data_IF_133917585606
#
_entry.id   IF_133917585606
#
_cell.length_a   1.000
_cell.length_b   1.000
_cell.length_c   1.000
_cell.angle_alpha   90.00
_cell.angle_beta   90.00
_cell.angle_gamma   90.00
#
_symmetry.space_group_name_H-M   'P 1'
#
loop_
_entity.id
_entity.type
_entity.pdbx_description
1 polymer ?
#
# COMPACT_ATOMS: atom_id res chain seq x y z
N UNK A 1 5.07 14.25 12.64
CA UNK A 1 3.64 13.55 11.23
C UNK A 1 3.00 12.34 12.20
N UNK A 2 1.62 12.65 12.27
CA UNK A 2 0.85 11.51 12.85
C UNK A 2 0.28 9.84 12.11
N UNK A 3 1.42 9.14 12.16
CA UNK A 3 1.04 7.93 11.30
C UNK A 3 -1.06 7.15 12.05
N UNK A 4 -0.93 7.19 13.15
CA UNK A 4 -1.99 6.63 13.81
C UNK A 4 -2.89 7.08 13.08
N UNK A 5 -3.06 8.75 13.11
CA UNK A 5 -4.45 9.42 12.64
C UNK A 5 -4.64 9.55 11.14
N UNK A 6 -3.83 9.21 10.36
CA UNK A 6 -3.61 9.31 8.76
C UNK A 6 -3.95 7.86 8.21
N UNK A 7 -3.96 6.61 9.12
CA UNK A 7 -4.15 5.39 9.02
C UNK A 7 -5.32 4.90 9.10
N UNK A 8 -6.31 5.66 10.68
CA UNK A 8 -7.57 5.23 10.99
C UNK A 8 -8.37 6.42 9.92
N UNK A 9 -8.16 7.58 9.35
CA UNK A 9 -8.72 7.77 8.44
C UNK A 9 -8.83 7.57 6.64
N UNK A 10 -7.60 6.72 6.15
CA UNK A 10 -7.72 5.92 5.06
C UNK A 10 -8.92 4.27 6.11
N UNK A 11 -8.33 3.96 7.02
CA UNK A 11 -9.72 2.57 7.11
C UNK A 11 -11.13 3.22 7.04
N UNK A 12 -11.37 4.48 7.47
CA UNK A 12 -12.81 4.90 7.97
C UNK A 12 -13.17 4.97 5.91
N UNK A 13 -12.24 5.50 5.28
CA UNK A 13 -12.58 5.78 3.61
C UNK A 13 -12.66 4.60 3.09
N UNK A 14 -11.94 3.28 3.70
CA UNK A 14 -11.90 1.72 3.02
C UNK A 14 -13.34 1.34 3.43
N UNK A 15 -13.73 1.83 4.68
CA UNK A 15 -15.09 1.19 5.15
C UNK A 15 -16.48 1.18 3.72
N UNK A 16 -16.31 2.37 3.66
CA UNK A 16 -17.31 3.42 2.50
C UNK A 16 -17.27 1.93 1.25
N UNK A 17 -16.63 1.27 0.85
CA UNK A 17 -16.88 0.12 -0.15
C UNK A 17 -17.93 -0.37 -0.55
N UNK A 18 -18.71 -0.64 0.48
CA UNK A 18 -20.33 -1.15 1.09
C UNK A 18 -21.15 -0.48 1.25
N UNK A 19 -21.41 0.69 0.44
CA UNK A 19 -22.69 1.65 0.20
C UNK A 19 -23.62 1.31 -0.30
N UNK A 20 -24.61 1.23 0.23
CA UNK A 20 -25.68 0.27 -0.14
C UNK A 20 -26.57 1.84 -1.11
N UNK A 21 -26.77 1.21 -2.17
CA UNK A 21 -27.19 1.94 -3.22
C UNK A 21 -28.62 1.88 -4.33
N UNK A 22 -29.45 1.54 -3.17
CA UNK A 22 -30.98 0.87 -4.38
C UNK A 22 -31.72 1.97 -3.96
N UNK A 23 -32.12 3.30 -3.23
CA UNK A 23 -32.57 4.08 -3.80
C UNK A 23 -32.27 5.53 -4.24
N UNK A 24 -30.77 5.12 -4.80
CA UNK A 24 -29.79 6.41 -4.88
C UNK A 24 -30.16 7.09 -7.04
N UNK A 25 -30.35 8.54 -7.28
CA UNK A 25 -30.42 9.16 -8.28
C UNK A 25 -29.23 8.47 -9.24
N UNK A 26 -29.31 8.58 -10.27
CA UNK A 26 -28.30 8.56 -11.19
C UNK A 26 -26.88 9.48 -11.36
N UNK A 27 -26.86 10.45 -10.95
CA UNK A 27 -26.19 11.41 -10.34
C UNK A 27 -25.24 10.80 -9.21
N UNK A 28 -26.09 10.77 -8.23
CA UNK A 28 -25.75 9.60 -6.58
C UNK A 28 -25.18 8.60 -6.79
N UNK A 29 -25.74 7.38 -7.37
CA UNK A 29 -24.36 6.83 -8.26
C UNK A 29 -23.40 6.67 -8.57
N UNK A 30 -23.36 8.15 -9.83
CA UNK A 30 -21.73 8.42 -10.31
C UNK A 30 -20.80 8.61 -8.83
N UNK A 31 -21.38 9.45 -8.34
CA UNK A 31 -20.81 9.90 -6.97
C UNK A 31 -20.55 8.72 -5.64
N UNK A 32 -21.14 7.67 -5.58
CA UNK A 32 -20.81 6.62 -4.85
C UNK A 32 -20.24 6.01 -5.42
N UNK A 33 -19.88 5.79 -6.81
CA UNK A 33 -19.06 4.57 -7.74
C UNK A 33 -17.34 5.31 -7.57
N UNK A 34 -17.85 6.52 -7.39
CA UNK A 34 -16.12 7.21 -6.95
C UNK A 34 -16.16 7.31 -5.64
N UNK A 35 -16.68 7.28 -4.59
CA UNK A 35 -16.08 6.90 -3.70
C UNK A 35 -15.82 5.51 -3.48
N UNK A 36 -16.26 4.33 -3.49
CA UNK A 36 -16.16 3.34 -3.44
C UNK A 36 -15.28 2.92 -4.34
N UNK A 37 -14.47 3.03 -5.44
CA UNK A 37 -13.32 3.26 -6.19
C UNK A 37 -12.26 3.60 -4.97
N UNK A 38 -12.19 4.67 -4.54
CA UNK A 38 -11.34 5.29 -3.92
C UNK A 38 -10.89 4.35 -2.68
N UNK A 39 -12.29 4.28 -2.07
CA UNK A 39 -12.31 3.00 -0.54
C UNK A 39 -11.42 1.84 -1.06
N UNK A 40 -12.06 1.13 -2.54
CA UNK A 40 -11.28 0.25 -3.13
C UNK A 40 -9.76 -0.15 -2.88
N UNK A 41 -9.29 0.92 -3.68
CA UNK A 41 -7.83 1.70 -3.79
C UNK A 41 -7.00 1.77 -2.31
N UNK A 42 -7.66 2.31 -1.35
CA UNK A 42 -7.64 2.34 0.22
C UNK A 42 -7.43 1.34 0.98
N UNK A 43 -8.52 0.39 0.78
CA UNK A 43 -8.91 -0.96 1.21
C UNK A 43 -7.52 -1.95 0.53
N UNK A 44 -7.29 -1.67 -0.94
CA UNK A 44 -6.00 -2.67 -1.31
C UNK A 44 -5.13 -2.44 -1.15
N UNK A 45 -4.49 -1.27 -0.97
CA UNK A 45 -3.39 -0.66 -0.31
C UNK A 45 -2.99 -0.92 1.39
N UNK A 46 -4.06 -0.88 2.20
CA UNK A 46 -3.76 -1.20 3.74
C UNK A 46 -3.79 -2.53 3.89
N UNK A 47 -5.24 -3.56 3.61
CA UNK A 47 -4.81 -5.12 3.76
C UNK A 47 -3.97 -5.76 4.00
N UNK A 48 -2.78 -5.81 3.24
CA UNK A 48 -1.51 -6.59 3.04
C UNK A 48 -0.57 -6.50 4.43
N UNK A 49 -1.02 -5.21 5.20
CA UNK A 49 -0.19 -4.75 6.27
C UNK A 49 -1.06 -4.99 7.31
N UNK A 50 -2.65 -5.18 7.70
CA UNK A 50 -3.27 -5.03 8.50
C UNK A 50 -4.03 -6.58 8.73
N UNK A 51 -3.94 -7.21 8.15
CA UNK A 51 -4.08 -8.41 7.81
C UNK A 51 -3.49 -9.70 8.07
N UNK A 52 -3.03 -10.32 9.26
CA UNK A 52 -2.24 -11.15 9.40
C UNK A 52 -2.63 -12.64 8.81
N UNK A 53 -3.53 -12.95 8.20
CA UNK A 53 -4.04 -14.21 7.84
C UNK A 53 -4.09 -14.37 6.19
N UNK A 54 -3.59 -13.13 5.27
CA UNK A 54 -3.20 -12.84 4.51
C UNK A 54 -2.10 -13.77 4.35
N UNK A 55 -2.11 -15.06 2.97
CA UNK A 55 -0.59 -15.21 2.71
C UNK A 55 0.32 -14.28 2.02
N UNK A 56 1.48 -14.34 1.75
CA UNK A 56 2.50 -13.69 1.10
C UNK A 56 1.67 -13.25 -0.59
N UNK A 57 1.10 -13.91 -1.27
CA UNK A 57 1.02 -14.29 -2.66
C UNK A 57 -0.36 -13.22 -3.10
N UNK A 58 -1.74 -13.03 -1.71
CA UNK A 58 -2.68 -12.49 -1.31
C UNK A 58 -1.95 -11.30 -1.43
N UNK A 59 -1.02 -10.60 0.19
CA UNK A 59 -0.59 -9.62 -0.57
C UNK A 59 -0.33 -8.71 -1.00
N UNK A 60 0.57 -9.39 -2.59
CA UNK A 60 1.38 -9.26 -3.48
C UNK A 60 -0.23 -8.60 -4.37
N UNK A 61 -1.25 -9.72 -4.29
CA UNK A 61 -2.13 -9.18 -5.69
C UNK A 61 -2.79 -8.36 -5.08
N UNK A 62 -2.95 -8.06 -3.38
CA UNK A 62 -3.77 -6.54 -2.97
C UNK A 62 -3.08 -5.74 -3.51
N UNK A 63 -1.24 -5.38 -3.49
CA UNK A 63 -0.77 -4.37 -3.68
C UNK A 63 -0.60 -4.17 -5.22
N UNK A 64 -0.89 -5.10 -5.73
CA UNK A 64 -1.04 -4.86 -7.35
C UNK A 64 -2.06 -4.57 -7.99
N UNK A 65 -3.41 -4.77 -7.75
CA UNK A 65 -4.72 -4.60 -7.57
C UNK A 65 -4.65 -2.71 -7.26
N UNK A 66 -4.18 -2.11 -6.22
CA UNK A 66 -3.42 -0.77 -5.81
C UNK A 66 -3.01 -0.35 -6.61
N UNK A 67 -1.96 -0.79 -7.08
CA UNK A 67 -1.42 -0.14 -8.40
C UNK A 67 -1.64 -0.44 -9.76
N UNK A 68 -2.78 -0.92 -10.09
CA UNK A 68 -3.53 -0.90 -10.69
C UNK A 68 -4.65 -0.31 -11.10
N UNK A 69 -5.15 0.39 -9.93
CA UNK A 69 -6.41 1.42 -9.62
C UNK A 69 -5.53 2.67 -9.87
N UNK A 70 -4.45 2.80 -9.07
CA UNK A 70 -3.70 3.99 -9.12
C UNK A 70 -3.30 4.40 -10.52
N UNK A 71 -2.80 3.80 -11.54
CA UNK A 71 -2.71 3.76 -12.68
C UNK A 71 -3.91 4.14 -13.64
N UNK A 72 -4.93 3.54 -13.79
CA UNK A 72 -5.93 3.83 -13.98
C UNK A 72 -6.74 4.86 -13.94
N UNK A 73 -6.80 5.60 -12.84
CA UNK A 73 -6.89 6.84 -11.92
C UNK A 73 -6.11 7.86 -12.31
N UNK A 74 -4.85 7.98 -12.57
CA UNK A 74 -3.82 8.60 -13.25
C UNK A 74 -3.99 8.73 -14.55
N UNK A 75 -4.32 7.81 -15.36
CA UNK A 75 -4.38 7.73 -16.88
C UNK A 75 -5.26 8.61 -17.25
N UNK A 76 -6.81 8.46 -16.57
CA UNK A 76 -8.33 9.02 -16.72
C UNK A 76 -7.96 10.53 -16.47
N UNK A 77 -7.27 10.97 -15.39
CA UNK A 77 -8.10 12.54 -14.70
C UNK A 77 -6.33 13.00 -14.72
N UNK A 78 -5.24 12.30 -15.13
CA UNK A 78 -3.75 13.03 -14.61
C UNK A 78 -3.58 13.44 -13.46
N UNK A 79 -2.96 14.89 -13.60
CA UNK A 79 -2.20 15.67 -12.36
C UNK A 79 -3.54 16.02 -11.68
N UNK A 80 -4.62 16.15 -12.16
CA UNK A 80 -5.98 16.36 -11.34
C UNK A 80 -5.92 15.71 -10.33
N UNK A 81 -5.98 14.17 -10.29
CA UNK A 81 -6.06 13.34 -9.38
C UNK A 81 -5.13 13.21 -8.25
N UNK A 82 -3.86 12.81 -8.78
CA UNK A 82 -2.59 13.02 -7.90
C UNK A 82 -1.52 13.40 -8.93
N UNK A 83 -0.27 14.19 -8.22
CA UNK A 83 0.87 14.58 -8.52
C UNK A 83 1.59 13.62 -9.09
N UNK A 84 2.35 14.18 -10.18
CA UNK A 84 3.36 13.22 -10.92
C UNK A 84 4.35 12.43 -9.29
N UNK A 85 4.68 13.21 -8.12
CA UNK A 85 5.52 12.83 -7.52
C UNK A 85 4.60 11.91 -6.51
N UNK A 86 3.14 11.77 -6.11
CA UNK A 86 2.72 11.30 -5.28
C UNK A 86 2.35 10.01 -6.32
N UNK A 87 2.03 9.81 -7.64
CA UNK A 87 1.84 9.02 -8.40
C UNK A 87 3.09 7.81 -8.44
N UNK A 88 4.28 8.36 -8.44
CA UNK A 88 5.43 7.95 -8.20
C UNK A 88 5.74 7.06 -7.10
N UNK A 89 5.71 7.86 -5.98
CA UNK A 89 6.02 7.25 -4.77
C UNK A 89 4.93 6.59 -4.23
N UNK A 90 3.43 6.31 -4.69
CA UNK A 90 2.44 5.32 -4.73
C UNK A 90 3.01 3.87 -5.58
N UNK A 91 3.01 4.12 -6.97
CA UNK A 91 3.94 2.59 -7.57
C UNK A 91 5.13 2.41 -7.49
N UNK A 92 5.99 2.62 -6.40
CA UNK A 92 7.45 2.53 -5.82
C UNK A 92 6.65 1.15 -5.15
N UNK A 93 5.70 1.46 -4.06
CA UNK A 93 5.45 0.45 -2.93
C UNK A 93 5.50 -0.75 -3.69
N UNK A 94 4.49 -1.02 -4.62
CA UNK A 94 3.78 -2.11 -4.68
C UNK A 94 5.19 -2.88 -5.62
N UNK A 95 6.23 -2.23 -6.67
CA UNK A 95 7.51 -2.45 -7.19
C UNK A 95 7.86 -2.93 -6.75
N UNK A 96 8.48 -2.41 -5.39
CA UNK A 96 9.75 -2.75 -4.44
C UNK A 96 9.47 -4.25 -4.55
N UNK A 97 7.83 -4.69 -3.59
CA UNK A 97 7.54 -5.42 -2.86
C UNK A 97 7.60 -6.61 -3.76
N UNK A 98 6.72 -6.61 -5.27
CA UNK A 98 7.03 -7.25 -6.29
C UNK A 98 8.38 -8.13 -6.43
N UNK A 99 9.50 -7.27 -6.74
CA UNK A 99 10.68 -7.62 -6.74
C UNK A 99 11.85 -7.95 -5.80
N UNK A 100 11.19 -7.54 -4.30
CA UNK A 100 11.87 -8.38 -3.03
C UNK A 100 11.66 -9.08 -2.80
N UNK A 101 10.41 -9.69 -3.21
CA UNK A 101 9.79 -11.03 -3.07
C UNK A 101 10.29 -12.31 -3.81
N UNK A 102 10.66 -11.69 -5.27
CA UNK A 102 11.12 -12.33 -6.31
C UNK A 102 12.48 -12.82 -6.27
N UNK A 103 13.28 -11.84 -5.74
CA UNK A 103 14.57 -11.75 -5.63
C UNK A 103 15.26 -12.47 -4.50
N UNK A 104 14.20 -12.45 -3.08
CA UNK A 104 13.92 -13.33 -1.99
C UNK A 104 14.03 -15.03 -2.43
N UNK A 105 12.54 -15.60 -3.56
CA UNK A 105 12.54 -16.74 -3.74
C UNK A 105 13.06 -17.14 -4.88
N UNK A 106 13.94 -16.35 -6.00
CA UNK A 106 15.07 -16.69 -6.81
C UNK A 106 16.30 -17.54 -5.50
N UNK A 107 16.69 -16.31 -5.01
CA UNK A 107 17.93 -16.83 -4.03
C UNK A 107 17.23 -17.83 -3.14
N UNK A 108 16.36 -18.05 -2.22
CA UNK A 108 15.94 -19.67 -1.88
C UNK A 108 14.47 -19.32 -2.01
N UNK A 109 13.49 -20.65 -2.37
CA UNK A 109 12.76 -20.64 -1.96
C UNK A 109 11.74 -20.81 -0.83
N UNK A 110 12.52 -21.05 -0.27
CA UNK A 110 12.69 -21.56 1.14
C UNK A 110 12.23 -19.94 2.41
N UNK A 111 12.99 -18.78 1.81
CA UNK A 111 12.69 -17.87 2.81
C UNK A 111 11.04 -17.26 2.72
N UNK A 112 11.45 -17.09 4.24
CA UNK A 112 10.41 -16.36 4.54
C UNK A 112 10.37 -14.83 4.83
N UNK A 113 9.37 -14.09 3.63
CA UNK A 113 9.61 -12.55 3.03
C UNK A 113 8.69 -11.90 3.84
N UNK A 114 8.65 -10.91 5.04
CA UNK A 114 7.65 -10.32 5.83
C UNK A 114 7.51 -8.87 5.06
N UNK A 115 6.29 -8.79 4.77
CA UNK A 115 6.26 -7.12 3.94
C UNK A 115 6.01 -5.97 5.18
N UNK A 116 5.74 -6.17 5.98
CA UNK A 116 6.14 -5.23 7.35
C UNK A 116 7.42 -5.02 7.24
N UNK A 117 8.56 -5.63 7.11
CA UNK A 117 9.75 -5.12 6.97
C UNK A 117 10.08 -4.63 5.91
N UNK A 118 9.42 -3.99 4.80
CA UNK A 118 10.12 -3.36 3.74
C UNK A 118 10.05 -1.97 3.54
N UNK A 119 9.14 -1.13 4.98
CA UNK A 119 9.75 0.10 5.10
C UNK A 119 11.05 0.31 5.58
N UNK A 120 11.40 1.91 5.87
CA UNK A 120 12.61 2.22 6.55
C UNK A 120 12.25 2.36 7.97
N UNK A 121 11.23 1.58 8.97
CA UNK A 121 11.08 2.15 9.74
C UNK A 121 11.87 0.71 10.92
N UNK A 122 11.95 -0.39 9.70
CA UNK A 122 12.39 -1.42 10.61
C UNK A 122 14.07 -0.83 10.61
N UNK A 123 14.89 0.19 9.42
CA UNK A 123 15.83 0.30 9.40
C UNK A 123 16.94 1.17 10.84
N UNK A 124 15.44 2.16 10.91
CA UNK A 124 15.56 3.11 12.12
C UNK A 124 15.56 2.40 13.43
N UNK A 125 14.72 1.42 13.40
CA UNK A 125 14.66 0.85 14.81
C UNK A 125 15.95 -0.41 15.00
N UNK A 126 16.77 -1.05 13.56
CA UNK A 126 17.48 -1.56 14.07
C UNK A 126 18.86 -0.82 14.41
N UNK A 127 19.13 0.33 13.98
CA UNK A 127 20.16 1.08 13.95
C UNK A 127 20.34 2.00 15.04
N UNK A 128 18.77 2.24 16.03
CA UNK A 128 18.89 2.17 17.37
C UNK A 128 19.51 1.10 18.42
N UNK A 129 19.25 0.19 17.99
CA UNK A 129 19.90 -1.00 19.01
C UNK A 129 21.42 -1.27 18.49
N UNK A 130 21.91 -0.77 17.84
CA UNK A 130 23.73 -1.39 17.40
C UNK A 130 25.01 0.02 18.52
N UNK A 131 25.08 -0.51 19.37
CA UNK A 131 26.12 0.76 20.28
C UNK A 131 26.91 0.65 19.39
N UNK A 132 27.15 1.78 19.15
CA UNK A 132 28.43 2.63 18.60
C UNK A 132 29.66 2.28 19.34
N UNK A 133 30.40 0.86 17.88
CA UNK A 133 31.67 0.75 18.04
C UNK A 133 32.10 0.33 16.62
N UNK A 134 32.29 1.14 15.79
CA UNK A 134 33.38 0.13 14.83
C UNK A 134 34.50 1.23 14.55
N UNK A 135 35.55 1.26 15.76
CA UNK A 135 36.94 1.73 15.52
C UNK A 135 37.46 0.54 14.34
N UNK A 136 37.56 1.26 13.16
CA UNK A 136 37.99 0.67 11.95
C UNK A 136 39.99 0.50 12.56
N UNK A 137 40.73 -0.39 12.45
CA UNK A 137 42.08 -0.62 12.10
C UNK A 137 42.46 0.01 10.94
N UNK A 138 43.74 1.21 11.29
CA UNK A 138 45.00 2.04 10.51
C UNK A 138 45.37 0.90 9.62
#
# INVERSE_FOLDING_TARGET
QDVPRAVKLLLSVADLKNLNTFDCSPAEKKIITSISLLAEMFHSLLEPFINPELSLSQQLEHLSKFGHICCALFLKNGTDYMSNQLYGDLQCMPKNAIFTVSKAKLLSPEYKVFMCLFGDDAWISSQRLLPVERTFPS
#
